data_IF_441425829411
#
_entry.id   IF_441425829411
#
_cell.length_a   1.000
_cell.length_b   1.000
_cell.length_c   1.000
_cell.angle_alpha   90.00
_cell.angle_beta   90.00
_cell.angle_gamma   90.00
#
_symmetry.space_group_name_H-M   'P 1'
#
loop_
_entity.id
_entity.type
_entity.pdbx_description
1 polymer ?
#
# COMPACT_ATOMS: atom_id res chain seq x y z
N UNK A 1 0.43 -25.89 40.25
CA UNK A 1 1.28 -25.70 39.03
C UNK A 1 0.43 -24.55 38.52
N UNK A 2 0.00 -23.59 38.65
CA UNK A 2 -1.07 -22.63 38.32
C UNK A 2 -0.41 -21.21 37.86
N UNK A 3 0.89 -21.42 38.55
CA UNK A 3 1.48 -19.67 38.56
C UNK A 3 2.50 -19.69 37.64
N UNK A 4 2.98 -20.78 36.71
CA UNK A 4 3.87 -21.36 36.00
C UNK A 4 3.04 -20.52 34.36
N UNK A 5 1.67 -20.52 34.24
CA UNK A 5 0.76 -20.77 33.14
C UNK A 5 0.56 -19.38 33.27
N UNK A 6 0.03 -18.70 34.24
CA UNK A 6 -0.46 -16.99 34.37
C UNK A 6 0.86 -16.71 33.88
N UNK A 7 2.00 -16.47 33.76
CA UNK A 7 2.83 -15.61 33.54
C UNK A 7 3.57 -16.08 32.26
N UNK A 8 3.56 -17.37 31.43
CA UNK A 8 3.52 -17.60 30.52
C UNK A 8 2.51 -17.17 29.48
N UNK A 9 1.01 -17.21 29.82
CA UNK A 9 0.22 -16.31 28.92
C UNK A 9 0.24 -14.78 29.11
N UNK A 10 0.88 -14.22 30.04
CA UNK A 10 0.83 -12.72 29.96
C UNK A 10 2.33 -12.54 29.06
N UNK A 11 3.40 -13.31 29.84
CA UNK A 11 4.51 -13.00 28.62
C UNK A 11 4.03 -13.05 26.97
N UNK A 12 3.11 -14.24 26.56
CA UNK A 12 2.53 -14.12 25.33
C UNK A 12 2.01 -13.25 24.92
N UNK A 13 1.30 -12.22 25.74
CA UNK A 13 -0.11 -11.44 25.15
C UNK A 13 0.89 -10.15 25.63
N UNK A 14 2.13 -9.85 26.37
CA UNK A 14 3.57 -9.08 25.98
C UNK A 14 4.34 -9.15 24.96
N UNK A 15 4.39 -10.09 24.52
CA UNK A 15 4.68 -10.46 23.10
C UNK A 15 4.44 -10.06 21.75
N UNK A 16 3.10 -10.71 21.89
CA UNK A 16 1.93 -9.87 20.70
C UNK A 16 2.12 -9.07 20.94
N UNK A 17 1.29 -7.88 21.89
CA UNK A 17 1.24 -6.18 21.83
C UNK A 17 3.10 -5.79 21.62
N UNK A 18 3.76 -6.14 21.99
CA UNK A 18 5.19 -5.78 21.55
C UNK A 18 5.14 -5.79 19.81
N UNK A 19 4.89 -6.78 19.13
CA UNK A 19 4.81 -6.75 17.91
C UNK A 19 4.00 -6.05 16.87
N UNK A 20 2.97 -5.92 17.36
CA UNK A 20 1.60 -5.12 17.02
C UNK A 20 2.28 -3.56 16.84
N UNK A 21 3.37 -3.32 17.99
CA UNK A 21 3.32 -2.03 18.02
C UNK A 21 4.82 -1.38 17.09
N UNK A 22 5.55 -2.35 16.88
CA UNK A 22 6.40 -2.29 15.69
C UNK A 22 6.00 -2.58 14.22
N UNK A 23 5.06 -2.79 14.44
CA UNK A 23 4.48 -2.85 12.82
C UNK A 23 3.86 -2.08 12.37
N UNK A 24 3.31 -1.40 13.09
CA UNK A 24 2.42 -0.39 13.09
C UNK A 24 2.24 1.07 12.52
N UNK A 25 4.17 1.48 12.36
CA UNK A 25 4.47 2.65 11.46
C UNK A 25 4.45 2.05 10.08
N UNK A 26 5.09 0.88 9.33
CA UNK A 26 5.02 0.64 8.41
C UNK A 26 3.29 0.91 7.70
N UNK A 27 2.32 0.26 8.59
CA UNK A 27 1.10 -0.34 8.24
C UNK A 27 0.61 1.23 7.92
N UNK A 28 0.80 1.95 8.24
CA UNK A 28 0.84 3.37 8.28
C UNK A 28 0.99 4.07 7.06
N UNK A 29 2.36 4.09 6.61
CA UNK A 29 2.74 4.47 6.01
C UNK A 29 2.35 3.69 4.42
N UNK A 30 2.47 2.58 4.63
CA UNK A 30 1.58 1.83 3.32
C UNK A 30 0.37 2.52 3.41
N UNK A 31 -0.98 2.78 3.84
CA UNK A 31 -2.14 3.51 4.15
C UNK A 31 -1.35 4.66 3.05
N UNK A 32 -0.90 5.73 3.91
CA UNK A 32 -0.49 6.80 3.08
C UNK A 32 -0.15 6.92 1.88
N UNK A 33 0.43 5.94 1.61
CA UNK A 33 0.89 5.66 -0.01
C UNK A 33 -0.08 5.51 -0.83
N UNK A 34 -1.18 4.74 -0.29
CA UNK A 34 -2.45 4.07 -1.18
C UNK A 34 -3.12 5.11 -1.23
N UNK A 35 -3.33 6.20 -0.44
CA UNK A 35 -4.16 7.52 -0.70
C UNK A 35 -3.53 8.52 -1.45
N UNK A 36 -2.35 8.35 -0.90
CA UNK A 36 -1.71 9.39 -2.16
C UNK A 36 -1.40 9.22 -3.52
N UNK A 37 -1.55 7.53 -3.98
CA UNK A 37 -1.82 6.86 -5.23
C UNK A 37 -3.17 7.27 -5.58
N UNK A 38 -4.24 7.26 -4.53
CA UNK A 38 -5.56 7.22 -5.08
C UNK A 38 -5.72 8.81 -5.31
N UNK A 39 -5.06 9.98 -4.91
CA UNK A 39 -5.07 11.32 -5.55
C UNK A 39 -4.65 11.85 -6.35
N UNK A 40 -3.30 10.77 -6.78
CA UNK A 40 -2.85 11.10 -7.74
C UNK A 40 -3.31 10.55 -8.98
N UNK A 41 -4.22 9.32 -9.08
CA UNK A 41 -5.32 8.49 -10.00
C UNK A 41 -6.56 9.91 -10.43
N UNK A 42 -6.81 10.59 -9.20
CA UNK A 42 -7.80 11.40 -9.26
C UNK A 42 -7.51 12.41 -10.64
N UNK A 43 -6.17 13.16 -10.47
CA UNK A 43 -5.20 14.10 -11.19
C UNK A 43 -4.97 13.55 -12.46
N UNK A 44 -5.00 12.38 -12.57
CA UNK A 44 -4.64 11.64 -14.03
C UNK A 44 -6.03 12.13 -14.65
N UNK A 45 -7.02 11.36 -14.18
CA UNK A 45 -8.06 11.38 -14.98
C UNK A 45 -8.72 13.17 -15.16
N UNK A 46 -8.01 13.88 -14.29
CA UNK A 46 -8.20 15.38 -14.55
C UNK A 46 -7.29 15.93 -15.91
N UNK A 47 -6.06 15.52 -15.84
CA UNK A 47 -5.47 16.03 -16.91
C UNK A 47 -5.84 15.14 -18.26
N UNK A 48 -6.63 14.25 -18.37
CA UNK A 48 -7.16 13.60 -19.67
C UNK A 48 -8.45 14.09 -20.03
N UNK A 49 -8.97 14.97 -19.46
CA UNK A 49 -10.05 15.61 -19.64
C UNK A 49 -9.26 16.76 -19.89
N UNK A 50 -8.28 17.56 -19.90
CA UNK A 50 -7.66 18.65 -20.37
C UNK A 50 -6.74 18.18 -21.62
N UNK A 51 -6.77 17.20 -21.89
CA UNK A 51 -5.68 16.48 -23.25
C UNK A 51 -4.29 16.54 -22.99
N UNK A 52 -3.70 16.84 -21.36
CA UNK A 52 -2.45 16.55 -21.08
C UNK A 52 -1.92 15.21 -21.28
N UNK A 53 -1.68 14.76 -22.33
CA UNK A 53 -1.33 13.31 -22.54
C UNK A 53 0.14 12.41 -21.66
N UNK A 54 1.43 13.45 -21.66
CA UNK A 54 2.33 13.96 -21.42
C UNK A 54 2.56 13.58 -19.38
N UNK A 55 1.23 14.87 -19.27
CA UNK A 55 1.38 14.58 -17.71
C UNK A 55 0.58 13.36 -17.37
N UNK A 56 -0.44 12.82 -17.99
CA UNK A 56 -1.44 11.53 -17.57
C UNK A 56 -0.19 10.36 -17.31
N UNK A 57 0.54 10.46 -18.44
CA UNK A 57 1.52 9.36 -18.33
C UNK A 57 2.37 9.51 -17.02
N UNK A 58 3.00 10.80 -17.14
CA UNK A 58 3.94 10.94 -15.84
C UNK A 58 3.31 10.83 -14.62
N UNK A 59 2.03 11.31 -13.92
CA UNK A 59 1.25 11.07 -13.30
C UNK A 59 0.89 9.45 -13.10
N UNK A 60 0.53 9.20 -13.95
CA UNK A 60 0.47 7.20 -14.15
C UNK A 60 1.43 6.65 -13.49
N UNK A 61 2.61 7.04 -13.72
CA UNK A 61 4.29 6.66 -13.24
C UNK A 61 4.11 6.32 -12.11
N UNK A 62 3.67 7.95 -11.44
CA UNK A 62 4.11 8.06 -9.78
C UNK A 62 2.78 7.34 -9.26
N UNK A 63 1.56 6.94 -9.76
CA UNK A 63 0.62 5.99 -9.26
C UNK A 63 1.31 4.57 -9.17
N UNK A 64 2.01 4.27 -9.60
CA UNK A 64 2.83 2.71 -9.91
C UNK A 64 3.93 2.78 -8.58
N UNK A 65 4.38 4.15 -8.71
CA UNK A 65 5.84 3.93 -7.90
C UNK A 65 5.09 4.08 -6.09
N UNK A 66 4.00 4.74 -5.70
CA UNK A 66 3.02 4.85 -4.71
C UNK A 66 2.66 3.60 -4.70
N UNK A 67 1.85 2.95 -5.31
CA UNK A 67 1.47 1.10 -5.29
C UNK A 67 2.61 0.09 -4.99
N UNK A 68 3.72 0.24 -5.36
CA UNK A 68 5.17 -0.37 -5.18
C UNK A 68 5.35 -0.41 -3.84
N UNK A 69 5.55 1.10 -3.23
CA UNK A 69 5.70 1.65 -2.13
C UNK A 69 4.92 1.46 -1.17
N UNK A 70 3.58 1.35 -1.39
CA UNK A 70 2.30 0.59 -0.24
C UNK A 70 2.10 -0.94 -0.24
N UNK A 71 3.19 -1.68 -1.41
CA UNK A 71 2.61 -3.44 -1.35
C UNK A 71 4.11 -3.10 -0.37
N UNK A 72 5.09 -3.36 -0.66
CA UNK A 72 6.36 -3.37 0.00
C UNK A 72 6.30 -3.19 2.22
N UNK A 73 5.85 -1.76 2.08
CA UNK A 73 5.01 -1.47 3.53
C UNK A 73 4.21 -2.01 3.87
N UNK A 74 3.61 -2.66 3.62
CA UNK A 74 2.09 -4.26 3.84
C UNK A 74 3.46 -5.25 3.98
N UNK A 75 3.52 -5.57 2.92
CA UNK A 75 4.48 -6.70 3.03
C UNK A 75 5.31 -6.96 4.13
N UNK A 76 6.34 -5.69 4.83
CA UNK A 76 7.04 -5.58 6.28
C UNK A 76 6.28 -5.22 7.04
N UNK A 77 4.83 -4.85 6.92
CA UNK A 77 3.96 -4.75 7.93
C UNK A 77 3.27 -6.03 8.60
N UNK A 78 3.47 -7.31 7.90
CA UNK A 78 3.02 -8.67 7.81
C UNK A 78 1.28 -8.76 7.26
N UNK A 79 1.25 -7.56 6.52
CA UNK A 79 -0.31 -7.18 6.09
C UNK A 79 -0.64 -8.04 4.87
N UNK A 80 0.40 -8.91 4.14
CA UNK A 80 0.57 -9.28 2.91
C UNK A 80 -0.74 -9.93 2.01
N UNK A 81 -2.58 -9.87 2.93
CA UNK A 81 -3.45 -9.87 1.65
C UNK A 81 -3.55 -8.47 1.50
N UNK A 82 -3.27 -7.33 2.18
CA UNK A 82 -3.66 -5.80 1.39
C UNK A 82 -2.76 -6.17 0.37
N UNK A 83 -1.39 -6.41 0.16
CA UNK A 83 -0.41 -6.48 -0.40
C UNK A 83 -0.73 -7.08 -1.89
N UNK A 84 -1.62 -8.40 -1.69
CA UNK A 84 -2.50 -9.12 -3.06
C UNK A 84 -3.08 -8.08 -3.61
N UNK A 85 -4.12 -7.47 -2.70
CA UNK A 85 -4.79 -6.03 -3.85
C UNK A 85 -4.38 -5.19 -4.60
N UNK A 86 -3.39 -4.96 -3.75
CA UNK A 86 -2.09 -3.53 -4.56
C UNK A 86 -1.39 -4.34 -5.94
N UNK A 87 -1.21 -5.50 -5.67
CA UNK A 87 -0.86 -6.30 -7.04
C UNK A 87 -2.17 -6.38 -8.53
N UNK A 88 -2.88 -6.17 -7.75
CA UNK A 88 -4.51 -6.36 -8.56
C UNK A 88 -4.56 -5.01 -9.26
N UNK A 89 -4.31 -3.83 -8.42
CA UNK A 89 -4.37 -2.26 -8.72
C UNK A 89 -3.34 -2.04 -9.62
N UNK A 90 -1.93 -2.72 -9.32
CA UNK A 90 -1.39 -2.76 -10.38
C UNK A 90 -1.36 -3.28 -11.94
N UNK A 91 -1.99 -4.40 -12.16
CA UNK A 91 -2.68 -4.68 -13.28
C UNK A 91 -3.85 -3.47 -13.84
N UNK A 92 -4.41 -3.15 -13.05
CA UNK A 92 -5.09 -2.28 -13.63
C UNK A 92 -4.78 -1.23 -14.12
N UNK A 93 -3.68 -0.90 -13.43
CA UNK A 93 -2.84 0.59 -13.53
C UNK A 93 -1.91 0.06 -15.11
N UNK A 94 -1.13 -1.12 -15.04
CA UNK A 94 -1.30 -1.29 -16.44
C UNK A 94 -1.94 -1.27 -17.90
N UNK A 95 -3.48 -1.50 -17.51
CA UNK A 95 -4.73 -1.73 -18.71
C UNK A 95 -4.64 0.19 -18.77
N UNK A 96 -5.04 0.85 -17.81
CA UNK A 96 -4.96 2.12 -17.96
C UNK A 96 -3.60 2.88 -18.18
N UNK A 97 -2.31 2.86 -18.23
CA UNK A 97 -0.97 2.91 -19.05
C UNK A 97 -1.14 3.00 -20.32
N UNK A 98 -1.77 1.56 -20.93
CA UNK A 98 -2.19 0.72 -22.10
C UNK A 98 -3.19 2.13 -23.20
N UNK A 99 -4.66 2.18 -22.30
CA UNK A 99 -5.56 3.06 -22.67
C UNK A 99 -4.96 4.61 -22.88
N UNK A 100 -4.41 4.86 -22.21
CA UNK A 100 -3.34 6.08 -22.64
C UNK A 100 -2.36 6.42 -23.65
N UNK A 101 -1.88 4.94 -23.92
CA UNK A 101 -0.58 5.00 -24.61
C UNK A 101 0.73 5.96 -24.01
N UNK A 102 0.48 4.99 -23.02
CA UNK A 102 2.03 5.49 -22.10
C UNK A 102 2.62 4.34 -21.98
N UNK A 103 2.80 3.78 -22.80
CA UNK A 103 4.27 2.36 -23.24
C UNK A 103 5.17 2.92 -22.86
#
# INVERSE_FOLDING_TARGET
MQQPLKAAIAALGLALATQAALAAPACIEARRKVDEAAALRYQARQEARLGDHDRVCDTLDEVGDRYNDARDAFDDCGAGVVAIDLRSELRALRVAKRINRCD
#
